data_IF_279252095277
#
_entry.id   IF_279252095277
#
_cell.length_a   1.000
_cell.length_b   1.000
_cell.length_c   1.000
_cell.angle_alpha   90.00
_cell.angle_beta   90.00
_cell.angle_gamma   90.00
#
_symmetry.space_group_name_H-M   'P 1'
#
loop_
_entity.id
_entity.type
_entity.pdbx_description
1 polymer ?
#
# COMPACT_ATOMS: atom_id res chain seq x y z
N UNK A 1 7.35 11.02 -3.01
CA UNK A 1 5.78 10.72 -2.33
C UNK A 1 6.29 9.68 -1.31
N UNK A 2 6.48 9.79 -0.55
CA UNK A 2 6.67 9.08 0.51
C UNK A 2 5.36 9.09 1.71
N UNK A 3 4.68 7.66 1.38
CA UNK A 3 3.23 7.47 2.07
C UNK A 3 3.35 7.01 3.41
N UNK A 4 4.24 6.34 3.17
CA UNK A 4 4.09 5.47 4.93
C UNK A 4 5.48 5.57 5.30
N UNK A 5 6.42 6.66 5.26
CA UNK A 5 7.61 6.93 6.06
C UNK A 5 7.41 7.28 7.39
N UNK A 6 7.59 6.90 8.27
CA UNK A 6 8.00 6.96 9.44
C UNK A 6 6.71 6.28 10.22
N UNK A 7 5.56 5.87 9.74
CA UNK A 7 4.16 4.76 9.92
C UNK A 7 4.77 3.95 10.82
N UNK A 8 4.21 3.39 11.66
CA UNK A 8 4.17 1.95 12.56
C UNK A 8 3.42 1.20 11.61
N UNK A 9 4.34 -0.09 12.30
CA UNK A 9 3.48 -1.29 11.48
C UNK A 9 1.86 -1.39 11.65
N UNK A 10 1.09 -0.67 12.58
CA UNK A 10 -0.15 -0.93 13.18
C UNK A 10 -0.78 0.25 11.93
N UNK A 11 -0.58 1.64 11.87
CA UNK A 11 -0.97 2.46 11.09
C UNK A 11 -1.03 1.86 9.93
N UNK A 12 -0.18 1.02 9.38
CA UNK A 12 -0.35 0.63 7.58
C UNK A 12 -0.97 -0.18 7.50
N UNK A 13 -1.27 -0.99 8.85
CA UNK A 13 -2.27 -2.22 8.46
C UNK A 13 -3.81 -1.69 8.28
N UNK A 14 -3.66 -0.67 9.03
CA UNK A 14 -5.49 0.03 9.64
C UNK A 14 -5.34 0.66 8.41
N UNK A 15 -4.14 1.02 7.40
CA UNK A 15 -4.70 1.74 6.36
C UNK A 15 -5.62 0.62 4.99
N UNK A 16 -6.67 1.46 4.75
CA UNK A 16 -7.39 0.63 3.11
C UNK A 16 -6.51 0.60 2.28
N UNK A 17 -5.82 1.34 1.50
CA UNK A 17 -5.29 1.88 0.58
C UNK A 17 -6.37 2.44 -0.33
N UNK A 18 -7.57 2.61 0.05
CA UNK A 18 -8.47 2.59 -0.97
C UNK A 18 -8.80 4.55 -1.64
N UNK A 19 -7.86 5.36 -0.55
CA UNK A 19 -7.20 6.80 -0.89
C UNK A 19 -6.34 6.32 -2.39
N UNK A 20 -6.05 5.05 -3.18
CA UNK A 20 -5.34 5.02 -3.95
C UNK A 20 -6.48 5.09 -5.46
N UNK A 21 -7.21 4.16 -5.33
CA UNK A 21 -8.39 4.63 -5.99
C UNK A 21 -9.10 5.56 -5.96
N UNK A 22 -9.84 6.02 -4.77
CA UNK A 22 -10.10 7.80 -4.65
C UNK A 22 -9.78 8.75 -5.36
N UNK A 23 -7.96 8.93 -5.14
CA UNK A 23 -7.78 10.14 -5.96
C UNK A 23 -7.54 9.61 -7.75
N UNK A 24 -8.24 8.91 -8.09
CA UNK A 24 -8.28 8.18 -9.86
C UNK A 24 -6.85 7.93 -9.86
N UNK A 25 -5.89 7.57 -9.41
CA UNK A 25 -4.38 7.24 -9.95
C UNK A 25 -4.40 5.95 -10.59
N UNK A 26 -5.07 4.97 -10.35
CA UNK A 26 -5.36 3.91 -11.56
C UNK A 26 -5.77 4.35 -12.93
N UNK A 27 -6.74 5.49 -12.56
CA UNK A 27 -7.56 5.99 -14.56
C UNK A 27 -6.48 6.22 -15.36
N UNK A 28 -5.25 6.88 -14.54
CA UNK A 28 -4.26 7.29 -15.66
C UNK A 28 -3.01 6.70 -16.18
N UNK A 29 -3.12 4.43 -15.09
CA UNK A 29 -2.06 4.03 -15.38
C UNK A 29 -2.63 3.27 -16.60
N UNK A 30 -1.49 2.49 -17.28
CA UNK A 30 -1.89 1.49 -18.09
C UNK A 30 -1.92 0.61 -17.45
N UNK A 31 -2.79 -0.80 -17.96
CA UNK A 31 -3.28 -1.94 -17.14
C UNK A 31 -2.20 -2.56 -16.67
N UNK A 32 -0.71 -2.62 -16.89
CA UNK A 32 0.54 -3.75 -16.01
C UNK A 32 0.81 -2.62 -15.12
N UNK A 33 0.60 -0.99 -15.43
CA UNK A 33 1.52 -0.22 -14.11
C UNK A 33 -0.08 -0.25 -13.09
N UNK A 34 -1.47 -0.02 -13.31
CA UNK A 34 -2.18 -0.27 -12.54
C UNK A 34 -2.24 -1.59 -11.46
N UNK A 35 -1.63 -2.84 -12.25
CA UNK A 35 -1.48 -3.84 -11.56
C UNK A 35 -0.59 -3.90 -10.60
N UNK A 36 1.00 -3.39 -11.17
CA UNK A 36 2.02 -3.07 -10.09
C UNK A 36 1.94 -2.48 -9.11
N UNK A 37 0.70 -1.02 -9.19
CA UNK A 37 0.79 -0.54 -8.09
C UNK A 37 -0.20 -1.50 -6.68
N UNK A 38 -1.47 -2.36 -7.10
CA UNK A 38 -2.00 -3.55 -6.55
C UNK A 38 -1.31 -4.59 -5.84
N UNK A 39 0.08 -5.51 -6.98
CA UNK A 39 0.85 -5.49 -6.26
C UNK A 39 1.38 -5.40 -4.75
N UNK A 40 2.00 -4.03 -5.01
CA UNK A 40 3.12 -3.19 -4.39
C UNK A 40 2.25 -3.23 -3.06
N UNK A 41 1.05 -2.07 -2.72
CA UNK A 41 -0.11 -2.11 -1.71
C UNK A 41 0.19 -3.54 -1.00
N UNK A 42 -0.19 -4.70 -1.41
CA UNK A 42 -0.25 -5.81 -0.93
C UNK A 42 1.35 -6.10 -0.49
N UNK A 43 2.08 -5.95 -1.22
CA UNK A 43 3.73 -6.32 -0.71
C UNK A 43 3.76 -5.83 0.64
N UNK A 44 3.39 -4.48 0.87
CA UNK A 44 3.61 -3.34 1.72
C UNK A 44 2.90 -3.99 3.53
N UNK A 45 1.28 -4.24 3.11
CA UNK A 45 0.98 -4.93 3.88
C UNK A 45 1.50 -6.51 4.33
N UNK A 46 1.60 -6.95 3.49
CA UNK A 46 2.31 -8.54 4.12
C UNK A 46 3.84 -8.26 4.81
N UNK A 47 4.53 -7.37 4.48
CA UNK A 47 5.54 -6.85 5.22
C UNK A 47 5.31 -6.43 6.62
N UNK A 48 4.10 -5.77 6.61
CA UNK A 48 3.85 -4.71 7.93
C UNK A 48 3.68 -5.85 8.84
N UNK A 49 2.38 -6.95 8.53
CA UNK A 49 2.02 -8.08 9.10
C UNK A 49 3.55 -8.63 9.85
N UNK A 50 4.22 -9.79 8.79
CA UNK A 50 5.23 -10.08 9.04
C UNK A 50 6.55 -9.28 9.75
N UNK A 51 6.90 -8.16 10.11
CA UNK A 51 7.47 -7.37 10.95
C UNK A 51 6.25 -7.19 12.13
N UNK A 52 5.29 -7.43 12.43
CA UNK A 52 4.36 -7.47 13.58
C UNK A 52 4.67 -9.14 14.41
N UNK A 53 4.40 -9.74 13.55
CA UNK A 53 4.29 -10.73 14.36
C UNK A 53 6.54 -11.32 15.26
N UNK A 54 6.77 -10.93 14.74
CA UNK A 54 8.52 -10.80 14.60
C UNK A 54 8.76 -10.02 16.16
N UNK A 55 8.10 -8.96 16.22
CA UNK A 55 8.53 -8.23 17.42
C UNK A 55 7.88 -8.35 18.69
#
# INVERSE_FOLDING_TARGET
VSIYSGHSTQEILDSDFQFISEIGLQEFLSPSRANGLMAMTKQIKFYAVAYQLKS
#
